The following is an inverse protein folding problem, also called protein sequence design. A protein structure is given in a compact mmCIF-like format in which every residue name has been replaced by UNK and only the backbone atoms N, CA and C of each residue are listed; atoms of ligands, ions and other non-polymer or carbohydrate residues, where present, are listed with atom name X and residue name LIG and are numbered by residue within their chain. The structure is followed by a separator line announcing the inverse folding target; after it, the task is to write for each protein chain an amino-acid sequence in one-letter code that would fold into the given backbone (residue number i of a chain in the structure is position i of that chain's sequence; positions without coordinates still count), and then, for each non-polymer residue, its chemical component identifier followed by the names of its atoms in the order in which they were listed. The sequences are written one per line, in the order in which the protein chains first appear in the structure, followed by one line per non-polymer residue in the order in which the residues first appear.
data_IF_784614862636
#
_entry.id   IF_784614862636
#
_cell.length_a   1.000
_cell.length_b   1.000
_cell.length_c   1.000
_cell.angle_alpha   90.00
_cell.angle_beta   90.00
_cell.angle_gamma   90.00
#
_symmetry.space_group_name_H-M   'P 1'
#
loop_
_entity.id
_entity.type
_entity.pdbx_description
1 polymer ?
#
# COMPACT_ATOMS: atom_id res chain seq x y z
N UNK A 1 6.49 20.23 13.92
CA UNK A 1 6.68 19.62 14.13
C UNK A 1 5.02 19.27 15.74
N UNK A 2 4.82 21.08 15.60
CA UNK A 2 3.64 20.75 16.64
C UNK A 2 2.45 20.41 15.69
N UNK A 3 2.56 20.75 14.26
CA UNK A 3 1.30 20.25 13.67
C UNK A 3 1.14 18.34 13.78
N UNK A 4 2.29 17.83 13.69
CA UNK A 4 2.26 16.49 13.71
C UNK A 4 1.86 15.96 15.30
N UNK A 5 2.50 16.63 16.10
CA UNK A 5 2.37 16.35 17.70
C UNK A 5 0.92 16.18 17.88
N UNK A 6 0.40 17.26 16.97
CA UNK A 6 -1.52 17.45 17.38
C UNK A 6 -2.33 16.00 16.71
N UNK A 7 -1.89 16.08 15.58
CA UNK A 7 -2.03 14.60 14.72
C UNK A 7 -2.02 13.41 15.46
N UNK A 8 -1.30 13.25 16.28
CA UNK A 8 -0.83 11.76 17.02
C UNK A 8 -1.62 11.99 18.43
N UNK A 9 -2.37 12.95 18.78
CA UNK A 9 -3.39 13.11 19.98
C UNK A 9 -4.88 12.43 19.23
N UNK A 10 -4.63 12.18 18.42
CA UNK A 10 -6.09 11.61 17.82
C UNK A 10 -6.63 10.32 18.41
N UNK A 11 -7.58 9.60 18.98
CA UNK A 11 -8.02 8.51 19.91
C UNK A 11 -9.19 8.11 19.65
N UNK A 12 -9.37 6.95 19.43
CA UNK A 12 -10.94 5.92 19.47
C UNK A 12 -11.98 6.29 20.04
N UNK A 13 -13.19 6.81 19.99
CA UNK A 13 -14.05 7.16 20.64
C UNK A 13 -13.26 8.85 21.85
N UNK A 14 -12.79 9.65 21.14
CA UNK A 14 -12.46 11.03 20.87
C UNK A 14 -13.70 12.29 21.72
N UNK A 15 -13.80 12.71 22.31
CA UNK A 15 -14.84 13.60 23.15
C UNK A 15 -14.98 15.13 21.97
N UNK A 16 -16.42 15.26 22.16
CA UNK A 16 -16.54 16.44 21.24
C UNK A 16 -15.49 17.66 21.70
N UNK A 17 -14.75 18.04 22.61
CA UNK A 17 -14.08 19.38 22.90
C UNK A 17 -12.56 19.04 22.69
N UNK A 18 -12.04 17.75 22.49
CA UNK A 18 -11.27 17.30 21.73
C UNK A 18 -10.82 17.59 20.48
N UNK A 19 -11.96 16.83 19.60
CA UNK A 19 -11.91 16.88 17.96
C UNK A 19 -12.22 18.42 17.67
N UNK A 20 -13.39 19.41 18.74
CA UNK A 20 -13.54 20.72 18.25
C UNK A 20 -11.52 21.28 18.30
N UNK A 21 -11.11 21.47 19.79
CA UNK A 21 -10.04 21.75 19.61
C UNK A 21 -8.73 21.71 18.42
N UNK A 22 -8.80 20.21 18.57
CA UNK A 22 -7.76 19.87 17.03
C UNK A 22 -8.35 20.67 15.81
N UNK A 23 -9.47 20.52 15.37
CA UNK A 23 -10.08 21.50 14.22
C UNK A 23 -9.53 22.66 14.31
N UNK A 24 -9.50 23.77 15.17
CA UNK A 24 -9.07 25.05 15.35
C UNK A 24 -7.35 25.13 15.18
N UNK A 25 -7.01 23.54 15.77
CA UNK A 25 -5.21 23.67 15.50
C UNK A 25 -5.13 23.50 14.48
N UNK A 26 -5.70 22.49 13.78
CA UNK A 26 -5.33 22.43 11.92
C UNK A 26 -5.58 23.05 11.12
N UNK A 27 -6.51 24.54 11.21
CA UNK A 27 -6.63 25.46 10.76
C UNK A 27 -5.99 26.45 10.82
N UNK A 28 -5.14 26.90 12.04
CA UNK A 28 -4.32 27.58 12.27
C UNK A 28 -3.31 27.16 11.61
N UNK A 29 -2.70 26.01 12.16
CA UNK A 29 -1.20 25.45 10.70
C UNK A 29 -1.76 25.54 9.23
N UNK A 30 -3.22 25.52 9.21
CA UNK A 30 -3.07 25.35 7.33
C UNK A 30 -3.00 27.62 6.90
N UNK A 31 -3.58 27.87 7.73
CA UNK A 31 -3.24 29.61 7.48
C UNK A 31 -1.62 29.99 7.70
N UNK A 32 -0.95 29.21 8.54
CA UNK A 32 0.42 29.52 8.67
C UNK A 32 1.00 29.10 7.59
N UNK A 33 0.87 27.41 6.99
CA UNK A 33 1.89 27.30 5.82
C UNK A 33 1.07 27.80 4.77
N UNK A 34 -0.10 27.95 4.47
CA UNK A 34 -0.36 28.88 3.19
C UNK A 34 0.35 30.32 3.49
N UNK A 35 0.47 30.81 4.16
CA UNK A 35 1.04 32.26 4.65
C UNK A 35 2.61 31.81 3.87
N UNK A 36 3.09 30.88 4.70
CA UNK A 36 4.79 30.50 4.14
C UNK A 36 5.46 30.26 2.65
N UNK A 37 3.86 29.73 2.19
CA UNK A 37 3.74 29.61 1.12
C UNK A 37 3.67 31.03 0.19
N UNK A 38 3.09 32.00 -0.08
CA UNK A 38 2.81 33.02 -0.41
C UNK A 38 4.15 33.99 -0.09
N UNK A 39 4.94 33.74 0.93
CA UNK A 39 6.20 34.36 1.06
C UNK A 39 7.42 33.75 -0.03
N UNK A 40 7.15 32.45 0.00
CA UNK A 40 7.93 32.18 -1.23
C UNK A 40 7.35 31.88 -2.09
N UNK A 41 6.99 32.07 -2.78
CA UNK A 41 6.15 32.02 -4.07
C UNK A 41 6.39 34.23 -4.32
N UNK A 42 6.55 34.81 -3.57
CA UNK A 42 6.64 36.48 -3.47
C UNK A 42 7.82 36.23 -4.27
N UNK A 43 8.48 36.00 -2.97
CA UNK A 43 10.38 36.23 -2.72
C UNK A 43 11.19 35.25 -3.90
N UNK A 44 10.72 34.26 -4.53
CA UNK A 44 11.20 33.79 -5.77
C UNK A 44 11.13 33.53 -6.89
N UNK A 45 9.75 33.79 -7.12
CA UNK A 45 8.96 34.55 -8.36
C UNK A 45 9.38 33.12 -9.33
N UNK A 46 10.59 33.57 -9.90
CA UNK A 46 10.65 32.79 -11.39
C UNK A 46 11.68 31.67 -11.25
N UNK A 47 12.48 31.66 -10.00
CA UNK A 47 13.36 30.56 -9.33
C UNK A 47 12.89 29.36 -8.91
N UNK A 48 11.15 29.90 -8.02
CA UNK A 48 10.35 29.00 -7.43
C UNK A 48 9.96 27.95 -8.22
N UNK A 49 9.86 28.16 -9.84
CA UNK A 49 9.28 27.20 -10.48
C UNK A 49 10.12 26.71 -12.04
N UNK A 50 10.89 27.55 -12.02
CA UNK A 50 11.92 27.18 -12.98
C UNK A 50 12.94 26.61 -12.06
N UNK A 51 13.30 24.86 -12.39
CA UNK A 51 14.47 23.97 -12.32
C UNK A 51 15.39 24.56 -12.85
N UNK A 52 16.07 24.89 -12.40
CA UNK A 52 17.77 25.78 -13.23
C UNK A 52 18.14 24.29 -13.00
N UNK A 53 18.02 23.71 -14.27
CA UNK A 53 18.74 22.08 -15.31
C UNK A 53 20.29 22.82 -14.97
N UNK A 54 21.04 22.89 -13.54
CA UNK A 54 22.04 23.13 -13.57
C UNK A 54 23.00 22.34 -12.72
N UNK A 55 23.70 21.14 -12.41
CA UNK A 55 24.27 20.06 -11.53
C UNK A 55 23.45 19.22 -10.38
N UNK A 56 22.85 18.02 -10.64
CA UNK A 56 22.98 16.96 -9.99
C UNK A 56 22.96 17.19 -8.42
N UNK A 57 22.92 18.36 -7.64
CA UNK A 57 22.97 18.52 -6.25
C UNK A 57 21.64 19.06 -5.34
N UNK A 58 20.70 19.52 -6.33
CA UNK A 58 19.39 20.76 -6.17
C UNK A 58 18.30 19.82 -5.52
N UNK A 59 18.50 19.32 -4.27
CA UNK A 59 17.54 18.69 -3.75
C UNK A 59 16.50 19.56 -3.36
N UNK A 60 17.05 20.57 -2.69
CA UNK A 60 15.98 21.55 -2.24
C UNK A 60 15.06 21.98 -3.49
N UNK A 61 14.97 22.27 -4.99
CA UNK A 61 14.00 22.56 -5.85
C UNK A 61 12.98 21.65 -6.05
N UNK A 62 13.06 20.43 -5.53
CA UNK A 62 11.79 19.12 -5.57
C UNK A 62 11.18 19.69 -4.36
N UNK A 63 11.61 19.54 -3.22
CA UNK A 63 11.20 19.49 -1.90
C UNK A 63 9.97 20.67 -2.30
N UNK A 64 11.08 22.15 -2.78
CA UNK A 64 9.99 23.40 -2.61
C UNK A 64 8.80 22.91 -3.23
N UNK A 65 8.80 22.39 -5.01
CA UNK A 65 7.70 22.11 -5.94
C UNK A 65 6.66 21.08 -5.37
N UNK A 66 6.97 20.12 -4.37
CA UNK A 66 6.75 19.10 -3.30
C UNK A 66 5.80 20.19 -2.28
N UNK A 67 5.86 21.09 -1.50
CA UNK A 67 5.75 21.67 -0.59
C UNK A 67 4.40 22.99 -1.35
N UNK A 68 4.45 23.01 -2.47
CA UNK A 68 3.68 23.43 -3.28
C UNK A 68 2.31 23.09 -3.50
N UNK A 69 2.83 21.50 -4.19
CA UNK A 69 1.71 20.77 -4.65
C UNK A 69 0.78 20.22 -3.42
N UNK A 70 1.23 20.14 -2.48
CA UNK A 70 0.59 19.87 -0.95
C UNK A 70 0.25 20.40 -0.42
N UNK A 71 0.13 22.08 -0.29
CA UNK A 71 -0.65 22.90 0.00
C UNK A 71 -1.85 22.93 -0.42
N UNK A 72 -1.85 23.18 -2.05
CA UNK A 72 -2.62 23.55 -3.35
C UNK A 72 -3.64 22.40 -2.98
N UNK A 73 -3.23 20.89 -2.83
CA UNK A 73 -3.69 19.70 -2.95
C UNK A 73 -4.52 19.90 -1.65
N UNK A 74 -4.14 20.40 -0.43
CA UNK A 74 -5.12 20.24 0.68
C UNK A 74 -6.28 21.33 0.49
N UNK A 75 -6.17 22.37 0.07
CA UNK A 75 -6.86 23.39 0.01
C UNK A 75 -7.93 23.24 -1.02
N UNK A 76 -7.53 22.62 -2.33
CA UNK A 76 -8.88 22.25 -3.06
C UNK A 76 -9.65 20.95 -2.30
N UNK A 77 -8.98 20.06 -2.04
CA UNK A 77 -9.63 18.98 -1.14
C UNK A 77 -10.78 19.32 0.37
N UNK A 78 -10.29 20.41 0.94
CA UNK A 78 -10.66 21.20 2.17
C UNK A 78 -11.95 21.88 1.02
N UNK A 79 -11.89 22.78 0.40
CA UNK A 79 -13.04 23.37 -0.58
C UNK A 79 -14.08 22.96 -1.01
N UNK A 80 -13.82 21.53 -1.52
CA UNK A 80 -14.31 20.16 -2.26
C UNK A 80 -15.52 19.97 -1.27
N UNK A 81 -15.00 19.19 -0.33
CA UNK A 81 -15.62 18.94 1.00
C UNK A 81 -16.55 19.62 1.24
N UNK A 82 -16.01 20.92 1.20
CA UNK A 82 -17.09 22.37 1.94
C UNK A 82 -18.35 22.68 1.13
N UNK A 83 -18.06 22.29 -0.23
CA UNK A 83 -18.73 22.74 -1.65
C UNK A 83 -19.59 21.08 -1.31
N UNK A 84 -19.62 19.94 -1.33
CA UNK A 84 -20.05 18.75 -1.43
C UNK A 84 -20.81 18.52 0.19
N UNK A 85 -20.44 18.96 1.64
CA UNK A 85 -21.37 18.98 2.46
C UNK A 85 -22.48 19.75 2.50
N UNK A 86 -22.57 20.82 1.50
CA UNK A 86 -23.60 21.52 1.66
C UNK A 86 -24.82 20.98 0.57
N UNK A 87 -24.09 20.19 0.08
CA UNK A 87 -25.24 18.91 -1.22
C UNK A 87 -25.82 17.85 -0.44
N UNK A 88 -25.22 17.71 0.46
CA UNK A 88 -26.29 16.63 0.66
C UNK A 88 -25.86 14.93 0.73
N UNK A 89 -24.71 14.60 -0.30
CA UNK A 89 -24.36 13.74 -0.34
C UNK A 89 -23.24 12.98 0.14
N UNK A 90 -23.21 11.80 0.55
CA UNK A 90 -22.69 11.08 1.41
C UNK A 90 -21.12 10.46 0.65
N UNK A 91 -20.58 11.06 1.17
CA UNK A 91 -19.25 10.79 0.73
C UNK A 91 -17.93 10.27 1.92
N UNK A 92 -18.18 9.24 2.07
CA UNK A 92 -17.13 8.21 2.56
C UNK A 92 -15.38 8.28 2.20
N UNK A 93 -15.85 8.00 0.55
CA UNK A 93 -14.77 8.29 -0.31
C UNK A 93 -13.82 9.10 -0.04
N UNK A 94 -14.17 10.32 -0.17
CA UNK A 94 -13.37 12.02 -0.34
C UNK A 94 -12.92 12.75 1.02
N UNK A 95 -13.48 11.89 2.10
CA UNK A 95 -13.38 11.62 3.91
C UNK A 95 -11.99 11.22 3.92
N UNK A 96 -11.71 9.85 3.80
CA UNK A 96 -10.49 9.19 2.93
C UNK A 96 -9.32 9.86 2.70
N UNK A 97 -9.67 10.26 1.56
CA UNK A 97 -8.82 11.01 0.50
C UNK A 97 -8.31 12.19 1.20
N UNK A 98 -9.28 13.45 1.89
CA UNK A 98 -8.53 14.30 3.04
C UNK A 98 -7.60 13.81 3.86
N UNK A 99 -8.04 12.51 4.55
CA UNK A 99 -7.23 12.09 5.58
C UNK A 99 -5.57 11.76 5.65
N UNK A 100 -5.85 11.39 3.83
CA UNK A 100 -4.27 10.61 3.14
C UNK A 100 -3.59 12.35 3.29
N UNK A 101 -4.16 13.47 2.89
CA UNK A 101 -3.32 14.94 2.44
C UNK A 101 -2.71 15.57 3.91
N UNK A 102 -3.97 15.10 5.00
CA UNK A 102 -3.76 15.59 6.07
C UNK A 102 -2.35 14.62 6.83
N UNK A 103 -1.98 13.35 6.59
CA UNK A 103 -0.64 12.34 6.62
C UNK A 103 0.15 12.74 6.03
N UNK A 104 0.26 13.15 4.53
CA UNK A 104 1.45 13.48 4.05
C UNK A 104 1.89 15.10 4.38
N UNK A 105 1.11 15.59 5.30
CA UNK A 105 2.17 17.00 5.88
C UNK A 105 3.02 16.37 7.05
N UNK A 106 3.44 15.26 7.00
CA UNK A 106 4.64 14.64 8.00
C UNK A 106 5.65 14.61 7.09
N UNK A 107 5.49 14.61 5.78
CA UNK A 107 6.30 14.51 4.53
C UNK A 107 7.35 16.22 5.01
N UNK A 108 6.69 17.03 5.56
CA UNK A 108 7.11 18.23 5.42
C UNK A 108 8.24 18.23 6.27
N UNK A 109 8.63 17.15 7.34
CA UNK A 109 9.34 17.27 8.40
C UNK A 109 10.72 16.86 7.82
N UNK A 110 10.55 15.60 6.65
CA UNK A 110 11.69 15.64 6.03
C UNK A 110 12.28 16.66 5.33
N UNK A 111 11.39 17.91 4.86
CA UNK A 111 12.05 18.57 4.03
C UNK A 111 12.82 19.88 5.02
N UNK A 112 12.71 19.88 6.33
CA UNK A 112 13.40 20.72 7.36
C UNK A 112 14.97 20.14 8.31
N UNK A 113 15.13 18.64 7.06
CA UNK A 113 16.09 17.50 7.75
C UNK A 113 16.95 16.97 6.58
N UNK A 114 17.94 18.02 6.29
CA UNK A 114 18.87 17.52 5.19
C UNK A 114 19.81 16.09 5.38
N UNK A 115 19.88 16.14 6.05
CA UNK A 115 20.10 14.51 6.53
C UNK A 115 19.15 13.45 5.68
N UNK A 116 17.83 13.54 6.19
CA UNK A 116 16.66 12.61 5.67
C UNK A 116 16.28 12.98 4.35
N UNK A 117 16.46 14.49 3.79
CA UNK A 117 16.85 14.58 2.40
C UNK A 117 17.60 13.63 1.58
N UNK A 118 19.13 13.48 2.66
CA UNK A 118 20.04 13.11 1.32
C UNK A 118 19.32 11.08 1.58
N UNK A 119 19.11 10.88 2.45
CA UNK A 119 18.98 9.67 2.79
C UNK A 119 17.39 9.02 1.42
N UNK A 120 16.79 9.65 1.40
CA UNK A 120 15.53 9.93 0.64
C UNK A 120 15.90 9.83 -0.97
N UNK A 121 16.94 11.10 -1.32
CA UNK A 121 17.36 11.08 -2.81
C UNK A 121 18.19 10.01 -2.60
N UNK A 122 19.67 9.32 -2.10
CA UNK A 122 19.90 8.36 -2.28
C UNK A 122 19.27 6.84 -2.67
N UNK A 123 18.43 6.81 -1.90
CA UNK A 123 16.52 5.80 -2.19
C UNK A 123 16.44 5.90 -3.16
N UNK A 124 16.27 7.54 -3.45
CA UNK A 124 15.43 7.53 -5.22
C UNK A 124 16.38 6.99 -6.34
N UNK A 125 17.47 7.32 -5.91
CA UNK A 125 18.76 7.34 -7.13
C UNK A 125 19.07 5.97 -7.36
N UNK A 126 18.77 5.15 -5.88
CA UNK A 126 19.09 3.27 -5.97
C UNK A 126 18.22 2.57 -6.90
N UNK A 127 16.57 3.05 -6.79
CA UNK A 127 15.24 2.33 -7.67
C UNK A 127 15.64 2.34 -9.03
N UNK A 128 16.16 3.16 -9.94
CA UNK A 128 16.19 2.32 -10.99
C UNK A 128 17.07 1.44 -11.41
N UNK A 129 18.25 1.45 -10.34
CA UNK A 129 19.26 0.68 -10.72
C UNK A 129 18.74 -0.65 -10.51
N UNK A 130 17.42 -1.04 -9.38
CA UNK A 130 16.90 -2.23 -9.28
C UNK A 130 15.47 -2.28 -9.65
N UNK A 131 14.94 -1.56 -10.68
CA UNK A 131 14.08 -2.01 -11.46
C UNK A 131 13.97 -2.93 -12.11
N UNK A 132 15.39 -3.32 -12.75
CA UNK A 132 14.86 -4.66 -13.68
C UNK A 132 15.04 -5.83 -13.07
N UNK A 133 15.79 -6.03 -11.63
CA UNK A 133 15.55 -7.10 -10.32
C UNK A 133 13.98 -7.22 -9.68
N UNK A 134 13.39 -5.95 -9.69
CA UNK A 134 11.96 -5.81 -9.13
C UNK A 134 10.82 -6.78 -10.26
N UNK A 135 11.19 -6.08 -11.57
CA UNK A 135 10.18 -6.78 -12.87
C UNK A 135 10.14 -8.07 -12.91
N UNK A 136 11.58 -8.57 -12.58
CA UNK A 136 12.10 -10.10 -12.86
C UNK A 136 11.46 -10.49 -11.64
N UNK A 137 11.59 -10.14 -10.19
CA UNK A 137 10.42 -10.58 -8.90
C UNK A 137 9.15 -10.58 -9.39
N UNK A 138 8.49 -9.26 -9.84
CA UNK A 138 7.25 -9.22 -10.33
C UNK A 138 6.72 -10.55 -11.04
N UNK A 139 7.38 -10.74 -12.68
CA UNK A 139 7.06 -12.02 -13.50
C UNK A 139 7.10 -12.74 -12.67
N UNK A 140 8.07 -13.30 -11.93
CA UNK A 140 8.50 -15.10 -10.61
C UNK A 140 6.95 -14.83 -10.14
N UNK A 141 6.43 -13.57 -9.76
CA UNK A 141 4.92 -13.94 -8.54
C UNK A 141 4.19 -14.36 -9.63
N UNK A 142 4.14 -13.58 -10.52
CA UNK A 142 2.89 -13.82 -11.66
C UNK A 142 2.79 -15.33 -12.25
N UNK A 143 3.93 -15.66 -12.45
CA UNK A 143 3.93 -17.15 -13.11
C UNK A 143 3.25 -17.91 -11.39
N UNK A 144 3.83 -17.95 -10.28
CA UNK A 144 3.52 -18.51 -9.38
C UNK A 144 2.27 -18.50 -9.07
N UNK A 145 1.26 -17.62 -9.00
CA UNK A 145 -0.41 -17.23 -9.06
C UNK A 145 -0.62 -17.65 -9.90
N UNK A 146 -0.31 -17.73 -11.31
CA UNK A 146 -1.36 -18.37 -12.25
C UNK A 146 -0.51 -19.92 -11.97
N UNK A 147 0.15 -20.59 -11.28
CA UNK A 147 0.43 -22.26 -11.37
C UNK A 147 -0.23 -22.42 -10.15
N UNK A 148 -0.41 -21.87 -8.79
CA UNK A 148 -1.01 -21.72 -8.10
C UNK A 148 -2.67 -21.73 -8.10
N UNK A 149 -3.32 -20.84 -8.93
CA UNK A 149 -4.82 -21.03 -9.05
C UNK A 149 -4.83 -22.72 -10.05
N UNK A 150 -4.42 -23.26 -10.51
CA UNK A 150 -4.20 -23.86 -11.45
C UNK A 150 -4.43 -25.01 -10.40
N UNK A 151 -3.35 -25.10 -9.19
CA UNK A 151 -2.89 -26.39 -8.65
C UNK A 151 -3.80 -26.24 -7.47
N UNK A 152 -3.96 -24.97 -6.68
CA UNK A 152 -5.56 -25.12 -5.57
C UNK A 152 -6.23 -23.95 -5.55
N UNK A 153 -6.60 -23.78 -6.77
CA UNK A 153 -8.24 -23.19 -6.64
C UNK A 153 -9.60 -23.61 -5.91
N UNK A 154 -9.39 -25.16 -6.19
CA UNK A 154 -10.77 -26.02 -5.88
C UNK A 154 -10.69 -26.40 -4.06
N UNK A 155 -9.47 -26.37 -3.45
CA UNK A 155 -9.21 -26.55 -2.46
C UNK A 155 -9.94 -25.59 -1.06
N UNK A 156 -10.94 -26.35 -0.19
CA UNK A 156 -11.58 -25.92 0.81
C UNK A 156 -10.63 -25.02 1.56
N UNK A 157 -11.70 -23.96 2.23
CA UNK A 157 -11.19 -23.48 3.02
C UNK A 157 -10.85 -23.80 4.35
N UNK A 158 -9.81 -23.68 4.93
CA UNK A 158 -9.12 -24.23 6.68
C UNK A 158 -7.94 -24.01 7.12
N UNK A 159 -8.04 -23.45 8.45
CA UNK A 159 -6.78 -23.15 8.75
C UNK A 159 -6.83 -22.02 8.16
N UNK A 160 -5.33 -21.49 7.84
CA UNK A 160 -4.92 -20.14 7.24
C UNK A 160 -5.13 -20.02 5.68
N UNK A 161 -5.93 -21.20 5.42
CA UNK A 161 -6.53 -21.05 4.28
C UNK A 161 -8.12 -20.65 4.39
N UNK A 162 -8.35 -19.16 3.48
CA UNK A 162 -9.90 -18.82 4.15
C UNK A 162 -9.97 -17.73 2.84
N UNK A 163 -11.03 -16.99 2.94
CA UNK A 163 -11.45 -16.28 1.87
C UNK A 163 -10.93 -14.71 1.35
N UNK A 164 -10.03 -14.47 1.92
CA UNK A 164 -8.41 -13.19 1.65
C UNK A 164 -7.63 -14.16 1.44
N UNK A 165 -6.97 -15.36 2.14
CA UNK A 165 -5.92 -16.10 1.80
C UNK A 165 -6.11 -16.97 1.11
N UNK A 166 -6.42 -17.44 -0.20
CA UNK A 166 -6.54 -17.99 -1.28
C UNK A 166 -6.00 -18.15 -2.94
N UNK A 167 -5.96 -19.16 -3.80
CA UNK A 167 -5.67 -19.42 -4.83
C UNK A 167 -6.72 -19.02 -6.06
N UNK A 168 -7.70 -18.67 -5.55
CA UNK A 168 -9.38 -18.76 -6.21
C UNK A 168 -9.28 -17.97 -7.31
N UNK A 169 -8.82 -16.74 -6.79
CA UNK A 169 -9.05 -15.21 -8.08
C UNK A 169 -7.48 -15.02 -7.70
N UNK A 170 -6.17 -14.31 -9.15
CA UNK A 170 -4.95 -13.53 -9.10
C UNK A 170 -5.00 -13.30 -8.34
N UNK A 171 -5.64 -11.67 -8.14
CA UNK A 171 -5.44 -11.17 -6.35
C UNK A 171 -5.04 -11.31 -5.09
N UNK A 172 -5.84 -12.46 -5.18
CA UNK A 172 -5.99 -13.20 -3.81
C UNK A 172 -4.39 -14.16 -3.55
N UNK A 173 -4.15 -14.91 -4.73
CA UNK A 173 -2.91 -15.74 -4.87
C UNK A 173 -2.26 -14.75 -4.87
N UNK A 174 -1.93 -13.64 -5.56
CA UNK A 174 -0.31 -12.60 -5.46
C UNK A 174 -0.47 -12.22 -3.90
N UNK A 175 -1.31 -11.81 -3.22
CA UNK A 175 -1.42 -11.39 -1.72
C UNK A 175 -0.97 -12.74 -0.97
N UNK A 176 -1.13 -13.57 -1.05
CA UNK A 176 -0.70 -14.60 -0.53
C UNK A 176 0.88 -14.92 -0.89
N UNK A 177 0.69 -14.93 -2.00
CA UNK A 177 2.55 -14.97 -2.68
C UNK A 177 3.36 -13.67 -1.98
N UNK A 178 3.02 -12.65 -2.04
CA UNK A 178 3.28 -11.83 -1.58
C UNK A 178 3.83 -11.80 0.32
N UNK A 179 2.77 -12.23 1.07
CA UNK A 179 2.88 -12.53 2.68
C UNK A 179 4.07 -13.75 2.35
N UNK A 180 4.28 -14.77 1.57
CA UNK A 180 5.19 -15.64 1.42
C UNK A 180 6.65 -14.94 2.01
N UNK A 181 6.85 -14.26 0.42
CA UNK A 181 7.98 -13.88 0.42
C UNK A 181 8.75 -13.06 1.37
N UNK A 182 7.88 -12.64 2.32
CA UNK A 182 8.26 -11.97 3.34
C UNK A 182 8.99 -13.41 4.83
N UNK A 183 8.63 -14.24 4.43
CA UNK A 183 9.20 -15.41 5.11
C UNK A 183 7.61 -15.51 6.13
N UNK A 184 6.55 -14.91 6.39
CA UNK A 184 5.50 -15.35 7.06
C UNK A 184 4.60 -16.54 6.77
N UNK A 185 4.63 -17.14 7.80
CA UNK A 185 3.33 -18.45 8.09
C UNK A 185 3.23 -19.40 6.49
N UNK A 186 4.54 -19.28 5.68
CA UNK A 186 4.38 -19.60 4.39
C UNK A 186 4.43 -21.79 4.69
N UNK A 187 5.07 -22.11 6.15
CA UNK A 187 4.84 -23.53 6.29
C UNK A 187 3.74 -23.60 6.79
N UNK A 188 2.99 -23.42 8.07
CA UNK A 188 1.67 -23.66 8.37
C UNK A 188 0.72 -23.85 7.06
N UNK A 189 0.55 -22.19 6.49
CA UNK A 189 -0.13 -22.57 4.86
C UNK A 189 -0.21 -23.52 4.06
N UNK A 190 1.44 -24.28 3.62
CA UNK A 190 1.92 -25.31 2.98
C UNK A 190 1.22 -27.14 3.29
N UNK A 191 1.06 -26.95 4.81
CA UNK A 191 0.93 -28.25 5.49
C UNK A 191 -0.85 -28.34 5.26
N UNK A 192 -1.68 -26.91 5.69
CA UNK A 192 -3.20 -27.28 5.45
C UNK A 192 -3.14 -27.11 4.06
N UNK A 193 -2.51 -26.37 3.33
CA UNK A 193 -3.01 -27.09 1.66
C UNK A 193 -2.88 -28.63 1.12
N UNK A 194 -2.29 -29.14 2.27
CA UNK A 194 -1.54 -30.83 2.02
C UNK A 194 -2.98 -31.73 2.80
N UNK A 195 -3.56 -31.07 3.61
CA UNK A 195 -4.10 -32.43 4.72
C UNK A 195 -5.79 -32.05 3.91
N UNK A 196 -5.83 -33.18 3.84
CA UNK A 196 -7.68 -33.81 3.51
C UNK A 196 -8.59 -33.61 4.87
N UNK A 197 -9.55 -33.62 4.62
CA UNK A 197 -10.50 -33.36 5.73
C UNK A 197 -11.88 -34.39 5.20
N UNK A 198 -12.79 -34.58 6.13
CA UNK A 198 -13.74 -35.73 6.08
C UNK A 198 -14.49 -35.12 4.94
N UNK A 199 -14.78 -35.94 4.04
CA UNK A 199 -15.92 -35.41 2.99
C UNK A 199 -15.50 -34.30 2.07
N UNK A 200 -14.10 -34.47 1.78
CA UNK A 200 -13.65 -33.53 0.69
C UNK A 200 -13.85 -34.44 -1.00
N UNK A 201 -14.13 -34.13 -1.71
CA UNK A 201 -13.50 -34.40 -2.85
C UNK A 201 -11.81 -34.04 -3.45
N UNK A 202 -12.12 -35.78 -3.97
CA UNK A 202 -10.51 -35.88 -4.66
C UNK A 202 -10.67 -36.03 -6.04
N UNK A 203 -11.68 -35.25 -7.02
CA UNK A 203 -11.65 -35.52 -8.40
C UNK A 203 -12.87 -34.10 -8.46
N UNK A 204 -12.81 -33.10 -8.07
CA UNK A 204 -14.06 -31.94 -7.38
C UNK A 204 -13.59 -31.69 -9.22
N UNK A 205 -14.98 -31.65 -9.78
CA UNK A 205 -15.16 -31.40 -11.16
C UNK A 205 -16.19 -29.73 -10.78
N UNK A 206 -15.82 -28.60 -11.61
CA UNK A 206 -15.97 -27.48 -11.35
C UNK A 206 -17.34 -27.37 -12.10
N UNK A 207 -18.48 -26.66 -11.07
CA UNK A 207 -19.77 -26.19 -11.00
C UNK A 207 -19.79 -24.94 -11.37
N UNK A 208 -20.70 -24.42 -12.74
CA UNK A 208 -20.69 -22.97 -12.51
C UNK A 208 -21.32 -22.34 -11.72
N UNK A 209 -21.91 -22.77 -10.53
CA UNK A 209 -22.81 -22.23 -9.26
C UNK A 209 -21.75 -22.58 -8.11
N UNK A 210 -20.16 -22.86 -8.71
CA UNK A 210 -19.36 -22.51 -7.24
C UNK A 210 -19.00 -21.28 -6.81
N UNK A 211 -18.77 -20.99 -5.37
CA UNK A 211 -18.33 -19.82 -4.96
C UNK A 211 -16.82 -19.43 -5.16
N UNK A 212 -16.68 -18.29 -6.06
CA UNK A 212 -15.70 -17.66 -6.65
C UNK A 212 -15.20 -17.15 -5.44
N UNK A 213 -16.02 -16.05 -5.07
CA UNK A 213 -15.86 -15.16 -3.96
C UNK A 213 -16.79 -15.49 -2.61
N UNK A 214 -16.55 -14.97 -1.54
CA UNK A 214 -17.40 -14.89 -0.17
C UNK A 214 -19.20 -14.08 -0.49
N UNK A 215 -18.71 -12.59 -1.69
CA UNK A 215 -20.12 -12.25 -1.87
C UNK A 215 -20.90 -12.45 -2.86
N UNK A 216 -20.96 -13.68 -3.58
CA UNK A 216 -21.45 -14.58 -4.36
C UNK A 216 -22.40 -14.96 -3.27
N UNK A 217 -23.98 -14.35 -3.37
CA UNK A 217 -25.29 -14.97 -2.78
C UNK A 217 -25.57 -16.35 -3.60
N UNK A 218 -25.86 -16.97 -2.70
CA UNK A 218 -26.34 -18.87 -3.44
C UNK A 218 -25.20 -19.23 -4.06
N UNK A 219 -23.72 -19.63 -3.84
CA UNK A 219 -23.45 -20.65 -4.79
C UNK A 219 -22.80 -21.87 -3.49
N UNK A 220 -22.59 -23.00 -4.11
CA UNK A 220 -21.58 -23.82 -3.59
C UNK A 220 -20.20 -23.64 -3.55
N UNK A 221 -20.47 -23.90 -1.73
CA UNK A 221 -18.90 -23.86 -1.55
C UNK A 221 -18.01 -24.84 -1.48
N UNK A 222 -16.83 -24.48 -2.51
CA UNK A 222 -15.83 -25.56 -2.92
C UNK A 222 -15.11 -26.48 -1.65
N UNK A 223 -15.44 -27.85 -1.96
CA UNK A 223 -14.98 -28.66 -1.01
C UNK A 223 -13.83 -29.34 -1.77
N UNK A 224 -13.15 -29.15 -2.17
CA UNK A 224 -12.04 -30.30 -3.02
C UNK A 224 -10.94 -30.38 -1.29
N UNK A 225 -10.53 -31.47 -1.90
CA UNK A 225 -9.26 -32.14 -1.00
C UNK A 225 -7.88 -31.76 -1.20
N UNK A 226 -6.97 -31.67 -0.08
CA UNK A 226 -5.32 -31.06 -0.19
C UNK A 226 -4.87 -31.79 -1.16
N UNK A 227 -3.91 -31.16 -1.57
CA UNK A 227 -2.55 -31.59 -2.54
C UNK A 227 -1.28 -31.67 -2.21
N UNK A 228 -0.62 -32.95 -2.24
CA UNK A 228 0.80 -32.87 -1.64
C UNK A 228 2.19 -32.46 -2.69
N UNK A 229 1.20 -31.48 -4.07
CA UNK A 229 1.56 -30.56 -4.80
C UNK A 229 1.94 -29.46 -3.70
N UNK A 230 1.65 -28.93 -3.08
CA UNK A 230 1.55 -27.89 -1.92
C UNK A 230 3.15 -27.74 -1.96
N UNK A 231 3.68 -28.88 -1.19
CA UNK A 231 5.22 -29.17 -0.51
C UNK A 231 6.19 -28.26 -1.65
N UNK A 232 6.42 -29.18 -2.74
CA UNK A 232 7.19 -28.82 -4.08
C UNK A 232 6.86 -27.54 -4.71
N UNK A 233 5.57 -27.02 -4.49
CA UNK A 233 5.32 -25.64 -5.22
C UNK A 233 5.48 -24.44 -3.84
N UNK A 234 5.13 -24.28 -2.89
CA UNK A 234 5.77 -23.79 -1.91
C UNK A 234 7.10 -23.20 -1.78
N UNK A 235 7.93 -24.57 -1.44
CA UNK A 235 9.29 -24.61 -1.15
C UNK A 235 10.21 -24.11 -2.84
N UNK A 236 9.58 -23.87 -3.50
CA UNK A 236 10.30 -24.01 -4.60
C UNK A 236 10.01 -22.13 -4.98
N UNK A 237 8.81 -21.68 -4.77
CA UNK A 237 8.65 -20.49 -4.53
C UNK A 237 9.39 -19.99 -3.69
N UNK A 238 9.62 -20.30 -2.34
CA UNK A 238 10.28 -19.78 -1.27
C UNK A 238 12.08 -19.84 -1.53
N UNK A 239 12.75 -20.78 -2.41
CA UNK A 239 14.28 -20.98 -2.32
C UNK A 239 14.01 -19.61 -3.76
N UNK A 240 13.27 -20.05 -4.81
CA UNK A 240 13.16 -18.74 -5.98
C UNK A 240 13.73 -17.39 -5.64
N UNK A 241 12.56 -16.80 -4.46
CA UNK A 241 12.23 -15.46 -4.09
C UNK A 241 13.28 -15.38 -3.68
N UNK A 242 14.00 -16.27 -2.44
CA UNK A 242 15.06 -15.88 -1.28
C UNK A 242 16.20 -15.68 -2.07
N UNK A 243 16.31 -16.39 -3.03
CA UNK A 243 17.62 -16.22 -4.26
C UNK A 243 17.34 -14.64 -4.65
N UNK A 244 16.30 -14.41 -5.14
CA UNK A 244 15.84 -13.06 -5.83
C UNK A 244 16.15 -12.12 -5.14
N UNK A 245 15.47 -11.82 -3.91
CA UNK A 245 15.86 -11.02 -2.57
C UNK A 245 17.30 -10.76 -2.27
N UNK A 246 18.17 -11.97 -2.21
CA UNK A 246 19.25 -11.76 -1.56
C UNK A 246 20.23 -11.24 -2.77
N UNK A 247 19.79 -11.79 -4.37
CA UNK A 247 20.47 -10.64 -5.25
C UNK A 247 19.74 -9.24 -5.42
N UNK A 248 18.88 -9.07 -5.21
CA UNK A 248 18.22 -7.39 -5.02
C UNK A 248 18.99 -6.68 -4.06
N UNK A 249 19.23 -7.62 -2.88
CA UNK A 249 20.29 -6.83 -1.49
C UNK A 249 21.68 -6.78 -2.17
N UNK A 250 22.30 -7.47 -2.98
CA UNK A 250 23.58 -7.59 -3.00
C UNK A 250 23.92 -6.36 -4.30
N UNK A 251 22.61 -6.38 -5.40
CA UNK A 251 22.94 -5.22 -6.00
C UNK A 251 22.75 -3.71 -5.58
N UNK A 252 22.26 -3.27 -3.89
CA UNK A 252 21.95 -2.41 -3.53
C UNK A 252 23.30 -1.40 -2.67
N UNK A 253 23.95 -2.79 -2.35
CA UNK A 253 25.70 -2.70 -1.70
C UNK A 253 26.34 -2.47 -2.33
#
# INVERSE_FOLDING_TARGET
CANVFIMTLTYFTESEAMSDAQFVFNMIFVCVFNGELVIKAIGLRRSYFLVRTKRTDDVRDWWNIFDFVLIVGTDIILVLLACVKHKGTRLGSLTLVMRGFRILRIVRVLEGQEGLQRLVATLIHTLPGMLNMIGLLILVFCIFAVMGMQLFASVSYRGDVNSHANFRTFSNAWMVLFRFSTGENFNGYMHDMSKDHSGCDHMYDYDPKDCHTEEDLECNPLNGCGTLYSFPFFLAFQIVVMYLMVNLFIAIM
#
